data_IF_226539217346
#
_entry.id   IF_226539217346
#
_cell.length_a   1.000
_cell.length_b   1.000
_cell.length_c   1.000
_cell.angle_alpha   90.00
_cell.angle_beta   90.00
_cell.angle_gamma   90.00
#
_symmetry.space_group_name_H-M   'P 1'
#
loop_
_entity.id
_entity.type
_entity.pdbx_description
1 polymer ?
#
# COMPACT_ATOMS: atom_id res chain seq x y z
N UNK A 1 22.90 -7.45 -9.93
CA UNK A 1 21.83 -7.93 -10.59
C UNK A 1 20.41 -6.47 -10.05
N UNK A 2 19.57 -6.51 -10.93
CA UNK A 2 18.93 -6.16 -10.50
C UNK A 2 17.22 -6.22 -10.33
N UNK A 3 17.38 -6.90 -8.90
CA UNK A 3 16.12 -8.22 -8.45
C UNK A 3 14.83 -7.39 -8.26
N UNK A 4 13.99 -8.16 -9.38
CA UNK A 4 13.28 -7.84 -9.45
C UNK A 4 12.14 -8.58 -8.08
N UNK A 5 11.06 -7.55 -7.41
CA UNK A 5 10.49 -7.51 -6.58
C UNK A 5 8.83 -6.68 -6.88
N UNK A 6 7.85 -7.79 -6.12
CA UNK A 6 6.47 -7.71 -6.39
C UNK A 6 5.93 -6.78 -5.25
N UNK A 7 5.24 -5.61 -5.21
CA UNK A 7 4.10 -5.20 -4.67
C UNK A 7 2.80 -5.42 -4.98
N UNK A 8 1.75 -5.69 -3.61
CA UNK A 8 0.68 -5.75 -4.19
C UNK A 8 -0.37 -5.25 -2.98
N UNK A 9 -1.19 -4.25 -3.62
CA UNK A 9 -2.27 -3.11 -2.78
C UNK A 9 -3.74 -4.59 -2.33
N UNK A 10 -3.97 -4.18 -1.43
CA UNK A 10 -4.57 -5.39 -0.43
C UNK A 10 -5.84 -4.51 -0.01
N UNK A 11 -7.07 -4.87 0.33
CA UNK A 11 -8.12 -4.03 0.92
C UNK A 11 -8.83 -5.00 1.80
N UNK A 12 -9.19 -4.55 2.52
CA UNK A 12 -10.09 -5.72 4.33
C UNK A 12 -10.88 -4.09 4.04
N UNK A 13 -12.37 -4.93 3.88
CA UNK A 13 -13.49 -3.90 4.74
C UNK A 13 -13.68 -3.94 6.20
N UNK A 14 -13.73 -3.01 6.78
CA UNK A 14 -14.00 -2.73 8.47
C UNK A 14 -15.53 -2.29 8.76
N UNK A 15 -15.92 -1.68 8.08
CA UNK A 15 -17.39 -1.45 8.52
C UNK A 15 -17.87 -0.60 6.96
N UNK A 16 -19.16 -0.71 7.00
CA UNK A 16 -20.18 0.40 6.19
C UNK A 16 -19.01 1.85 5.81
N UNK A 17 -18.30 1.67 4.55
CA UNK A 17 -17.38 2.57 3.81
C UNK A 17 -16.06 2.92 5.18
N UNK A 18 -15.91 1.75 5.38
CA UNK A 18 -14.84 1.79 6.24
C UNK A 18 -13.67 0.54 5.95
N UNK A 19 -12.68 1.19 5.20
CA UNK A 19 -11.24 0.22 4.82
C UNK A 19 -10.11 0.35 5.12
N UNK A 20 -9.39 -0.93 5.16
CA UNK A 20 -7.96 -0.91 5.24
C UNK A 20 -7.04 -1.10 4.11
N UNK A 21 -5.98 -0.29 3.52
CA UNK A 21 -5.67 -0.81 2.53
C UNK A 21 -4.17 -1.34 2.79
N UNK A 22 -3.72 -2.65 2.21
CA UNK A 22 -2.28 -3.09 3.05
C UNK A 22 -1.85 -3.26 1.62
N UNK A 23 -0.53 -1.87 1.70
CA UNK A 23 0.59 -2.65 0.56
C UNK A 23 1.92 -3.31 0.70
N UNK A 24 2.19 -4.62 0.26
CA UNK A 24 3.05 -5.37 1.03
C UNK A 24 3.79 -5.55 -0.23
N UNK A 25 5.36 -6.00 0.32
CA UNK A 25 5.77 -6.14 -1.03
C UNK A 25 6.94 -7.49 -0.75
N UNK A 26 7.16 -8.48 -1.63
CA UNK A 26 8.23 -9.60 -1.45
C UNK A 26 9.19 -9.73 -2.39
N UNK A 27 9.55 -10.83 -3.05
CA UNK A 27 10.75 -10.96 -3.89
C UNK A 27 9.96 -11.70 -5.37
N UNK A 28 8.43 -12.87 -4.45
CA UNK A 28 7.73 -13.44 -5.28
C UNK A 28 6.33 -13.20 -5.09
N UNK A 29 5.29 -13.76 -6.01
CA UNK A 29 3.65 -13.71 -6.19
C UNK A 29 3.37 -14.52 -4.87
N UNK A 30 3.75 -15.67 -4.84
CA UNK A 30 3.75 -16.81 -3.70
C UNK A 30 3.53 -15.92 -2.40
N UNK A 31 4.88 -16.02 -2.08
CA UNK A 31 4.72 -15.48 -0.53
C UNK A 31 4.21 -14.30 -0.03
N UNK A 32 3.79 -13.65 -1.27
CA UNK A 32 2.32 -12.43 -1.27
C UNK A 32 1.10 -13.38 -0.83
N UNK A 33 0.81 -13.95 -2.00
CA UNK A 33 -0.24 -15.01 -1.96
C UNK A 33 -0.59 -15.67 -0.53
N UNK A 34 0.28 -16.61 0.15
CA UNK A 34 0.35 -17.28 1.10
C UNK A 34 0.12 -16.65 2.55
N UNK A 35 0.92 -14.92 2.62
CA UNK A 35 0.23 -13.68 2.97
C UNK A 35 -0.80 -13.50 2.99
N UNK A 36 -1.60 -13.35 2.26
CA UNK A 36 -2.67 -13.20 2.03
C UNK A 36 -3.79 -13.86 2.82
N UNK A 37 -3.15 -15.33 2.49
CA UNK A 37 -4.50 -15.96 2.72
C UNK A 37 -4.57 -16.45 3.92
N UNK A 38 -3.14 -16.06 4.74
CA UNK A 38 -3.19 -16.85 6.35
C UNK A 38 -3.39 -15.41 6.91
N UNK A 39 -3.36 -14.20 6.61
CA UNK A 39 -3.59 -13.05 7.73
C UNK A 39 -4.94 -12.38 7.41
N UNK A 40 -4.92 -12.08 5.82
CA UNK A 40 -6.47 -11.25 5.32
C UNK A 40 -6.77 -12.53 4.44
N UNK A 41 -7.77 -13.59 4.71
CA UNK A 41 -8.94 -14.15 4.34
C UNK A 41 -9.60 -13.35 4.23
N UNK A 42 -10.25 -12.36 4.39
CA UNK A 42 -11.57 -11.48 3.52
C UNK A 42 -11.28 -10.27 2.90
N UNK A 43 -10.31 -10.25 1.98
CA UNK A 43 -10.06 -9.26 1.35
C UNK A 43 -11.42 -8.89 0.40
N UNK A 44 -11.38 -7.59 0.15
CA UNK A 44 -12.49 -7.22 -0.96
C UNK A 44 -12.15 -6.83 -2.08
N UNK A 45 -12.78 -7.06 -3.40
CA UNK A 45 -12.62 -6.21 -4.13
C UNK A 45 -11.53 -6.59 -5.27
N UNK A 46 -10.95 -5.86 -5.98
CA UNK A 46 -9.76 -5.78 -6.70
C UNK A 46 -7.90 -5.30 -5.93
N UNK A 47 -7.04 -6.29 -6.15
CA UNK A 47 -6.22 -6.31 -5.75
C UNK A 47 -5.32 -5.51 -6.75
N UNK A 48 -4.03 -4.58 -6.69
CA UNK A 48 -3.15 -3.65 -7.19
C UNK A 48 -1.88 -4.47 -7.09
N UNK A 49 -1.45 -5.03 -8.39
CA UNK A 49 -0.21 -5.37 -8.41
C UNK A 49 0.92 -4.30 -9.50
N UNK A 50 2.21 -4.23 -8.55
CA UNK A 50 3.26 -3.56 -9.40
C UNK A 50 4.61 -4.27 -9.46
N UNK A 51 5.52 -4.41 -10.05
CA UNK A 51 6.92 -4.97 -10.46
C UNK A 51 7.38 -3.99 -10.48
N UNK A 52 8.96 -4.46 -9.75
CA UNK A 52 9.61 -3.27 -9.72
C UNK A 52 11.07 -3.55 -9.31
N UNK A 53 12.14 -2.52 -9.00
CA UNK A 53 13.14 -2.67 -8.62
C UNK A 53 13.78 -1.72 -7.75
N UNK A 54 14.22 -1.87 -6.47
CA UNK A 54 14.68 -0.65 -5.57
C UNK A 54 15.82 0.41 -6.40
N UNK A 55 15.31 1.39 -6.23
CA UNK A 55 16.56 2.41 -6.41
C UNK A 55 17.77 2.25 -5.85
N UNK A 56 18.81 2.10 -6.17
CA UNK A 56 20.13 2.15 -5.03
C UNK A 56 20.08 3.47 -4.36
N UNK A 57 20.27 3.64 -3.59
CA UNK A 57 20.68 5.33 -2.96
C UNK A 57 21.70 5.81 -2.64
N UNK A 58 21.99 6.80 -3.68
CA UNK A 58 23.09 7.59 -3.66
C UNK A 58 23.57 8.60 -2.61
N UNK A 59 22.32 8.85 -1.68
CA UNK A 59 22.72 10.04 -0.72
C UNK A 59 23.49 9.23 0.46
N UNK A 60 24.64 9.31 0.81
CA UNK A 60 25.17 8.48 2.23
C UNK A 60 24.60 9.48 3.54
N UNK A 61 23.71 9.95 3.32
CA UNK A 61 23.41 11.18 4.72
C UNK A 61 22.20 10.35 5.22
N UNK A 62 21.42 8.90 4.64
CA UNK A 62 20.46 8.47 5.54
C UNK A 62 20.64 6.99 5.91
N UNK A 63 22.21 6.52 6.13
CA UNK A 63 22.65 5.63 6.22
C UNK A 63 22.47 4.56 7.45
N UNK A 64 21.16 3.97 7.83
CA UNK A 64 20.94 3.13 8.61
C UNK A 64 19.97 2.18 7.92
N UNK A 65 19.32 2.22 7.34
CA UNK A 65 18.46 0.92 6.17
C UNK A 65 18.71 0.46 5.44
N UNK A 66 19.36 1.48 4.46
CA UNK A 66 19.52 1.14 3.27
C UNK A 66 18.24 1.37 2.04
N UNK A 67 18.31 0.90 1.22
CA UNK A 67 17.40 1.42 -0.29
C UNK A 67 15.83 1.02 0.46
N UNK A 68 14.72 2.10 0.05
CA UNK A 68 13.38 1.98 -0.13
C UNK A 68 12.35 2.53 -1.00
N UNK A 69 11.28 1.76 -0.48
CA UNK A 69 10.50 2.70 -1.04
C UNK A 69 9.36 3.86 0.08
N UNK A 70 8.88 4.57 -0.82
CA UNK A 70 7.95 5.41 -0.21
C UNK A 70 6.33 5.87 -0.71
N UNK A 71 5.41 5.45 -0.11
CA UNK A 71 4.16 5.81 -0.31
C UNK A 71 3.75 7.63 -0.10
N UNK A 72 3.44 8.14 -0.94
CA UNK A 72 3.80 9.74 -0.96
C UNK A 72 2.07 10.08 -1.15
N UNK A 73 1.81 10.53 0.04
CA UNK A 73 0.60 11.01 0.05
C UNK A 73 0.21 12.89 0.42
N UNK A 74 1.44 13.10 -0.23
CA UNK A 74 1.38 14.77 -0.30
C UNK A 74 1.06 15.64 -1.44
N UNK A 75 1.30 14.50 -2.31
CA UNK A 75 0.76 14.60 -3.90
C UNK A 75 -0.94 15.28 -4.32
N UNK A 76 -0.93 16.26 -4.69
CA UNK A 76 -2.30 17.28 -5.52
C UNK A 76 -2.91 15.77 -5.86
N UNK A 77 -4.30 15.90 -5.45
CA UNK A 77 -4.87 15.19 -6.58
C UNK A 77 -5.89 15.17 -7.42
N UNK A 78 -5.99 14.98 -8.66
CA UNK A 78 -7.26 15.04 -10.07
C UNK A 78 -8.81 15.00 -9.63
N UNK A 79 -8.75 14.31 -8.88
CA UNK A 79 -10.22 14.36 -8.62
C UNK A 79 -10.56 14.70 -7.38
N UNK A 80 -12.04 15.50 -6.42
CA UNK A 80 -12.19 15.43 -5.42
C UNK A 80 -12.25 14.33 -4.65
N UNK A 81 -11.71 14.54 -3.59
CA UNK A 81 -11.96 13.34 -2.00
C UNK A 81 -12.40 14.09 -1.25
N UNK A 82 -13.12 14.95 -1.00
CA UNK A 82 -14.46 15.49 -0.04
C UNK A 82 -14.67 14.45 0.77
N UNK A 83 -14.46 14.54 1.85
CA UNK A 83 -15.42 13.71 2.83
C UNK A 83 -14.83 12.18 2.70
N UNK A 84 -14.07 11.56 1.64
CA UNK A 84 -13.26 11.00 2.43
C UNK A 84 -11.61 10.90 2.99
N UNK A 85 -11.49 10.43 4.22
CA UNK A 85 -10.58 10.12 5.57
C UNK A 85 -9.29 9.14 4.65
N UNK A 86 -8.55 9.38 4.33
CA UNK A 86 -7.32 8.94 3.53
C UNK A 86 -6.08 8.95 5.06
N UNK A 87 -5.45 7.56 5.59
CA UNK A 87 -4.56 7.90 6.55
C UNK A 87 -3.64 6.86 6.33
N UNK A 88 -2.02 7.38 6.05
CA UNK A 88 -1.53 6.09 6.44
C UNK A 88 -0.93 5.89 7.82
N UNK A 89 -0.81 4.68 8.44
CA UNK A 89 -0.54 4.29 9.86
C UNK A 89 0.51 4.39 10.35
N UNK A 90 1.25 4.75 9.28
CA UNK A 90 2.87 5.32 9.64
C UNK A 90 3.36 6.24 8.65
N UNK A 91 4.29 7.44 9.54
CA UNK A 91 4.74 8.10 8.30
C UNK A 91 5.93 8.54 8.75
N UNK A 92 6.90 8.55 8.37
CA UNK A 92 6.95 8.13 6.84
C UNK A 92 6.53 6.83 6.57
N UNK A 93 5.72 6.46 5.10
CA UNK A 93 5.15 5.35 4.69
C UNK A 93 6.26 4.69 3.87
N UNK A 94 7.16 3.69 4.83
CA UNK A 94 8.31 2.90 3.68
C UNK A 94 8.32 1.52 4.21
N UNK A 95 8.85 1.02 2.72
CA UNK A 95 9.65 -0.85 3.12
C UNK A 95 10.97 -0.55 2.85
N UNK A 96 11.51 -1.04 3.45
CA UNK A 96 13.02 -1.33 3.41
C UNK A 96 12.89 -2.42 2.20
N UNK A 97 14.44 -2.54 2.02
CA UNK A 97 14.90 -4.00 0.54
C UNK A 97 15.16 -4.73 1.65
N UNK A 98 15.97 -4.02 2.82
CA UNK A 98 16.34 -5.23 3.55
C UNK A 98 15.90 -5.73 4.74
N UNK A 99 14.07 -5.38 4.86
CA UNK A 99 13.32 -6.13 5.26
C UNK A 99 12.47 -6.84 4.39
N UNK A 100 12.20 -6.64 3.24
CA UNK A 100 11.63 -7.54 2.05
C UNK A 100 12.61 -8.43 1.36
N UNK A 101 14.35 -8.60 1.90
CA UNK A 101 15.28 -9.43 1.61
C UNK A 101 15.09 -10.54 2.90
N UNK A 102 14.33 -9.90 4.14
CA UNK A 102 14.77 -10.98 5.19
C UNK A 102 13.57 -12.18 5.15
N UNK A 103 12.41 -11.71 3.90
CA UNK A 103 11.53 -12.42 4.16
C UNK A 103 11.29 -13.87 3.50
N UNK A 104 10.79 -15.08 4.76
CA UNK A 104 10.90 -16.40 5.04
C UNK A 104 12.37 -16.86 5.84
N UNK A 105 13.07 -16.16 6.65
CA UNK A 105 14.43 -15.86 7.45
C UNK A 105 13.81 -16.54 8.77
N UNK A 106 14.54 -17.18 9.79
CA UNK A 106 13.90 -16.86 10.94
C UNK A 106 13.77 -15.87 11.92
N UNK A 107 12.47 -15.72 12.06
CA UNK A 107 12.29 -14.33 12.54
C UNK A 107 11.10 -13.13 11.63
N UNK A 108 11.49 -13.62 10.56
CA UNK A 108 10.54 -12.82 9.60
C UNK A 108 9.91 -13.56 8.32
N UNK A 109 8.96 -13.94 9.40
CA UNK A 109 7.78 -15.16 8.26
C UNK A 109 6.69 -14.36 7.39
N UNK A 110 6.88 -13.12 7.51
CA UNK A 110 5.82 -11.91 7.02
C UNK A 110 6.63 -10.98 6.27
N UNK A 111 6.10 -10.69 5.06
CA UNK A 111 6.98 -9.22 3.93
C UNK A 111 6.02 -8.08 4.97
N UNK A 112 7.28 -7.04 4.38
CA UNK A 112 6.64 -6.03 5.42
C UNK A 112 5.34 -5.01 4.58
N UNK A 113 5.08 -4.22 5.07
CA UNK A 113 3.81 -3.95 4.66
C UNK A 113 3.48 -2.16 5.21
N UNK A 114 2.80 -1.32 4.54
CA UNK A 114 2.15 0.19 4.57
C UNK A 114 0.85 -0.32 4.85
N UNK A 115 0.18 0.04 5.84
CA UNK A 115 -1.27 -0.08 5.83
C UNK A 115 -2.10 1.39 6.04
N UNK A 116 -3.06 1.63 5.68
CA UNK A 116 -4.05 2.63 5.11
C UNK A 116 -5.45 2.38 5.35
N UNK A 117 -5.50 3.59 6.34
CA UNK A 117 -6.92 3.78 6.72
C UNK A 117 -7.86 4.82 5.61
N UNK A 118 -8.95 3.97 5.33
CA UNK A 118 -10.19 4.51 4.30
C UNK A 118 -11.57 4.72 4.83
N UNK A 119 -11.85 5.97 5.42
CA UNK A 119 -13.27 5.80 5.91
C UNK A 119 -14.07 7.14 5.35
N UNK A 120 -15.23 6.97 4.54
CA UNK A 120 -16.31 7.99 4.58
C UNK A 120 -16.99 9.17 5.58
N UNK A 121 -16.85 10.24 5.13
CA UNK A 121 -17.47 11.21 6.38
C UNK A 121 -18.82 11.32 5.78
N UNK A 122 -19.78 11.69 6.63
CA UNK A 122 -21.10 12.47 5.78
C UNK A 122 -21.57 12.66 4.80
N UNK A 123 -20.48 13.75 4.09
CA UNK A 123 -20.37 14.45 3.05
C UNK A 123 -19.33 14.09 2.02
N UNK A 124 -18.63 13.32 2.31
CA UNK A 124 -18.29 12.42 1.42
C UNK A 124 -18.94 12.24 -0.63
N UNK A 125 -18.02 12.51 -1.11
CA UNK A 125 -18.28 12.52 -2.83
C UNK A 125 -18.67 10.75 -2.94
N UNK A 126 -19.84 10.65 -3.70
CA UNK A 126 -19.94 8.84 -4.32
C UNK A 126 -18.76 8.55 -4.77
N UNK A 127 -17.83 9.11 -5.64
CA UNK A 127 -16.65 8.13 -5.99
C UNK A 127 -15.44 8.46 -5.55
N UNK A 128 -14.28 8.05 -4.84
CA UNK A 128 -13.11 8.07 -4.59
C UNK A 128 -12.51 7.89 -5.70
N UNK A 129 -11.43 8.98 -6.26
CA UNK A 129 -10.03 8.14 -7.16
C UNK A 129 -8.78 8.85 -6.46
N UNK A 130 -8.16 8.26 -5.56
CA UNK A 130 -6.51 8.51 -4.63
C UNK A 130 -5.62 7.92 -5.19
N UNK A 131 -4.88 8.76 -5.83
CA UNK A 131 -3.49 8.17 -6.79
C UNK A 131 -2.40 8.75 -5.17
N UNK A 132 -1.50 7.32 -4.91
CA UNK A 132 -0.69 7.46 -4.01
C UNK A 132 0.37 7.10 -4.82
N UNK A 133 1.59 7.99 -5.45
CA UNK A 133 3.27 7.82 -6.10
C UNK A 133 3.53 6.81 -5.01
N UNK A 134 4.47 5.71 -5.93
CA UNK A 134 5.58 5.07 -4.95
C UNK A 134 7.21 5.87 -5.74
N UNK A 135 7.41 5.96 -4.40
CA UNK A 135 9.16 6.98 -4.64
C UNK A 135 10.30 6.03 -4.62
N UNK A 136 11.50 5.51 -4.67
CA UNK A 136 12.03 4.72 -4.74
C UNK A 136 12.11 3.71 -5.45
N UNK A 137 11.64 3.89 -6.33
CA UNK A 137 11.42 3.03 -7.69
C UNK A 137 12.26 3.27 -9.07
N UNK A 138 12.85 2.32 -9.94
CA UNK A 138 14.01 2.80 -11.02
C UNK A 138 12.69 3.12 -12.09
N UNK A 139 10.97 2.59 -12.29
CA UNK A 139 10.17 3.01 -12.86
C UNK A 139 8.87 3.66 -12.22
N UNK A 140 8.36 4.86 -12.68
CA UNK A 140 7.30 5.59 -11.77
C UNK A 140 6.36 4.55 -11.54
N UNK A 141 5.47 4.69 -10.67
CA UNK A 141 4.47 3.70 -10.11
C UNK A 141 3.75 4.66 -9.70
N UNK A 142 1.95 4.13 -9.90
CA UNK A 142 1.48 4.88 -8.61
C UNK A 142 0.18 3.76 -8.09
N UNK A 143 -0.09 3.66 -7.55
CA UNK A 143 -1.16 3.21 -6.78
C UNK A 143 -2.50 3.80 -6.60
N UNK A 144 -3.63 3.35 -6.68
CA UNK A 144 -4.97 3.89 -7.14
C UNK A 144 -5.80 2.94 -5.94
N UNK A 145 -5.82 4.16 -4.96
CA UNK A 145 -7.36 4.05 -3.91
C UNK A 145 -8.67 4.03 -4.70
N UNK A 146 -9.50 2.85 -4.97
CA UNK A 146 -10.92 3.34 -5.76
C UNK A 146 -11.77 2.62 -4.69
N UNK A 147 -13.06 4.37 -4.78
CA UNK A 147 -14.19 3.57 -3.71
C UNK A 147 -15.08 4.32 -3.99
N UNK A 148 -16.28 3.70 -4.27
CA UNK A 148 -17.69 4.06 -4.27
C UNK A 148 -18.72 4.37 -2.64
N UNK A 149 -18.55 5.05 -2.16
CA UNK A 149 -19.94 5.35 -1.24
C UNK A 149 -20.93 4.55 -1.13
N UNK A 150 -21.18 3.73 -0.36
CA UNK A 150 -22.77 2.84 0.26
C UNK A 150 -23.24 3.59 0.86
N UNK A 151 -24.56 3.72 0.41
CA UNK A 151 -25.52 4.61 1.36
C UNK A 151 -26.02 3.10 2.08
N UNK A 152 -25.88 3.53 3.59
CA UNK A 152 -26.45 2.32 4.32
C UNK A 152 -28.45 2.50 4.00
N UNK A 153 -29.05 1.37 4.39
CA UNK A 153 -30.08 1.10 3.79
C UNK A 153 -30.90 2.34 5.01
N UNK A 154 -31.80 2.98 4.60
CA UNK A 154 -32.81 3.56 5.84
C UNK A 154 -33.67 2.92 6.15
N UNK A 155 -33.78 1.90 7.06
CA UNK A 155 -34.87 1.22 7.17
C UNK A 155 -35.96 2.03 7.71
#
# INVERSE_FOLDING_TARGET
RDTQYEGRLLYEEKGLNEYVAIFTVAKDAGTLFDYRNRKHPKIVGLTQSINFTFVPQQDSTLISRGDYIELKFDTPQVKPTTGWIIKPHTVPCRIYRSDVDKVGTPGYPDPPCCSISIHATPDAVLRLHYTIPVEGVVKRYTLDIRRTLRRGKID
#
